data_IF_669642146154
#
_entry.id   IF_669642146154
#
_cell.length_a   1.000
_cell.length_b   1.000
_cell.length_c   1.000
_cell.angle_alpha   90.00
_cell.angle_beta   90.00
_cell.angle_gamma   90.00
#
_symmetry.space_group_name_H-M   'P 1'
#
loop_
_entity.id
_entity.type
_entity.pdbx_description
1 polymer ?
#
# COMPACT_ATOMS: atom_id res chain seq x y z
N UNK A 1 -14.51 29.11 -6.68
CA UNK A 1 -13.49 28.45 -6.61
C UNK A 1 -12.96 27.97 -5.09
N UNK A 2 -13.46 27.40 -4.48
CA UNK A 2 -13.02 27.22 -3.04
C UNK A 2 -12.00 26.19 -2.68
N UNK A 3 -10.33 26.95 -2.69
CA UNK A 3 -9.64 26.55 -2.63
C UNK A 3 -9.86 25.88 -1.13
N UNK A 4 -9.97 23.75 -1.43
CA UNK A 4 -9.89 23.09 0.03
C UNK A 4 -8.25 23.20 0.90
N UNK A 5 -8.11 23.98 1.84
CA UNK A 5 -6.92 23.53 2.27
C UNK A 5 -7.07 22.35 2.44
N UNK A 6 -6.42 21.76 2.21
CA UNK A 6 -5.86 20.23 2.93
C UNK A 6 -4.94 20.64 4.33
N UNK A 7 -5.34 20.51 5.33
CA UNK A 7 -4.57 20.70 6.41
C UNK A 7 -4.01 19.06 6.38
N UNK A 8 -2.79 19.16 5.86
CA UNK A 8 -1.69 17.96 6.12
C UNK A 8 -1.31 17.90 7.48
N UNK A 9 -2.36 17.14 8.40
CA UNK A 9 -1.73 16.69 9.98
C UNK A 9 -0.44 15.81 9.34
N UNK A 10 0.60 16.97 10.13
CA UNK A 10 1.76 16.16 10.44
C UNK A 10 2.12 14.99 10.94
N UNK A 11 2.42 13.85 10.48
CA UNK A 11 2.97 12.69 11.32
C UNK A 11 4.17 12.84 11.87
N UNK A 12 4.03 12.72 13.13
CA UNK A 12 5.24 12.50 13.81
C UNK A 12 6.19 11.49 13.88
N UNK A 13 6.03 10.38 12.73
CA UNK A 13 7.17 10.03 12.15
C UNK A 13 7.52 10.45 10.78
N UNK A 14 6.58 10.63 9.61
CA UNK A 14 7.37 11.22 8.67
C UNK A 14 7.75 13.06 9.08
N UNK A 15 8.88 12.76 8.96
CA UNK A 15 9.19 14.26 9.78
C UNK A 15 9.51 15.16 8.73
N UNK A 16 9.87 14.53 7.43
CA UNK A 16 9.66 16.07 6.21
C UNK A 16 8.82 16.03 5.26
N UNK A 17 7.63 15.37 5.38
CA UNK A 17 6.43 15.07 5.11
C UNK A 17 6.40 14.25 3.53
N UNK A 18 7.42 13.47 3.05
CA UNK A 18 8.08 12.98 1.72
C UNK A 18 7.06 11.97 1.88
N UNK A 19 7.05 10.90 2.82
CA UNK A 19 6.03 9.49 2.40
C UNK A 19 4.29 10.23 2.32
N UNK A 20 3.99 11.44 3.00
CA UNK A 20 2.66 11.66 2.30
C UNK A 20 2.68 12.02 1.36
N UNK A 21 3.62 12.89 0.70
CA UNK A 21 3.86 13.44 -0.90
C UNK A 21 4.12 12.79 -1.63
N UNK A 22 4.93 11.51 -1.91
CA UNK A 22 4.83 10.17 -2.19
C UNK A 22 3.38 9.62 -2.74
N UNK A 23 2.70 9.47 -1.31
CA UNK A 23 1.31 8.44 -1.47
C UNK A 23 0.63 9.94 -1.68
N UNK A 24 0.60 10.92 -2.17
CA UNK A 24 -0.75 11.56 -3.11
C UNK A 24 -0.30 11.26 -4.39
N UNK A 25 1.56 11.48 -4.35
CA UNK A 25 1.55 11.20 -5.93
C UNK A 25 1.19 10.07 -6.42
N UNK A 26 0.92 9.14 -6.39
CA UNK A 26 0.84 7.52 -6.51
C UNK A 26 -1.00 7.75 -6.69
N UNK A 27 -1.46 8.15 -5.92
CA UNK A 27 -2.80 8.17 -5.57
C UNK A 27 -3.26 8.88 -7.28
N UNK A 28 -2.66 10.36 -7.11
CA UNK A 28 -3.38 11.05 -8.49
C UNK A 28 -2.95 10.78 -9.53
N UNK A 29 -1.94 9.94 -9.61
CA UNK A 29 -1.56 9.09 -10.98
C UNK A 29 -2.39 7.85 -11.06
N UNK A 30 -2.86 7.49 -10.17
CA UNK A 30 -4.08 6.36 -10.22
C UNK A 30 -5.53 6.61 -10.73
N UNK A 31 -5.62 7.81 -10.23
CA UNK A 31 -6.82 8.96 -10.81
C UNK A 31 -7.01 9.15 -12.04
N UNK A 32 -5.59 9.46 -12.39
CA UNK A 32 -5.75 9.60 -14.39
C UNK A 32 -5.44 8.42 -14.91
N UNK A 33 -5.23 7.59 -14.41
CA UNK A 33 -5.08 6.29 -15.39
C UNK A 33 -6.62 5.38 -15.40
N UNK A 34 -6.78 5.23 -13.66
CA UNK A 34 -8.49 5.26 -14.55
C UNK A 34 -9.68 6.07 -15.11
N UNK A 35 -9.21 7.70 -14.90
CA UNK A 35 -10.02 8.60 -15.97
C UNK A 35 -9.76 8.05 -17.40
N UNK A 36 -8.12 8.01 -17.76
CA UNK A 36 -7.65 7.65 -19.23
C UNK A 36 -8.97 6.26 -19.68
N UNK A 37 -9.00 5.28 -19.08
CA UNK A 37 -9.80 4.20 -18.72
C UNK A 37 -11.35 4.72 -19.23
N UNK A 38 -11.88 5.89 -18.48
CA UNK A 38 -13.47 6.08 -18.85
C UNK A 38 -13.92 5.48 -17.41
N UNK A 39 -13.33 5.09 -16.34
CA UNK A 39 -13.83 4.55 -15.14
C UNK A 39 -14.21 5.62 -14.30
N UNK A 40 -15.26 5.61 -13.12
CA UNK A 40 -16.01 6.40 -12.48
C UNK A 40 -15.27 6.42 -10.70
N UNK A 41 -13.93 7.39 -10.87
CA UNK A 41 -13.60 7.38 -9.55
C UNK A 41 -14.47 8.13 -8.38
N UNK A 42 -13.86 7.88 -6.85
CA UNK A 42 -14.53 8.65 -5.85
C UNK A 42 -13.03 8.74 -4.77
N UNK A 43 -13.25 9.54 -3.85
CA UNK A 43 -12.40 9.63 -3.07
C UNK A 43 -12.95 9.04 -1.39
N UNK A 44 -12.31 8.14 -1.14
CA UNK A 44 -12.89 7.81 -0.08
C UNK A 44 -12.94 8.86 1.17
N UNK A 45 -14.01 8.60 2.38
CA UNK A 45 -13.93 9.73 3.13
C UNK A 45 -12.50 9.23 4.10
N UNK A 46 -12.43 10.62 4.52
CA UNK A 46 -11.20 10.78 5.27
C UNK A 46 -11.28 9.69 6.46
N UNK A 47 -12.28 9.11 7.15
CA UNK A 47 -12.84 8.41 8.20
C UNK A 47 -12.77 6.87 7.80
N UNK A 48 -12.77 6.42 6.58
CA UNK A 48 -12.51 5.20 6.17
C UNK A 48 -11.45 4.98 5.65
N UNK A 49 -10.51 6.67 4.81
CA UNK A 49 -9.28 6.13 4.94
C UNK A 49 -8.21 5.81 6.22
N UNK A 50 -8.69 6.65 7.13
CA UNK A 50 -7.79 6.28 8.73
C UNK A 50 -8.50 4.98 9.46
N UNK A 51 -9.91 4.54 9.29
CA UNK A 51 -9.73 3.14 9.94
C UNK A 51 -9.77 2.11 9.15
N UNK A 52 -10.14 1.92 7.78
CA UNK A 52 -10.62 0.69 7.23
C UNK A 52 -9.12 0.93 6.23
N UNK A 53 -8.48 1.83 5.68
CA UNK A 53 -7.25 1.51 4.72
C UNK A 53 -8.05 1.56 3.29
N UNK A 54 -8.85 2.70 3.01
CA UNK A 54 -9.63 2.19 1.65
C UNK A 54 -9.49 3.76 1.39
N UNK A 55 -8.44 4.08 -0.11
CA UNK A 55 -8.39 5.84 -0.56
C UNK A 55 -9.42 5.93 -1.59
N UNK A 56 -9.90 4.93 -1.51
CA UNK A 56 -10.71 5.46 -3.85
C UNK A 56 -11.67 3.88 -3.74
N UNK A 57 -12.85 4.58 -4.28
CA UNK A 57 -13.81 3.78 -4.98
C UNK A 57 -13.79 3.32 -6.31
N UNK A 58 -13.39 2.84 -6.79
CA UNK A 58 -13.35 2.75 -8.48
C UNK A 58 -15.18 1.90 -8.76
N UNK A 59 -15.45 2.31 -9.65
CA UNK A 59 -16.49 2.04 -10.85
C UNK A 59 -15.98 1.28 -12.31
N UNK A 60 -16.31 -0.08 -12.29
CA UNK A 60 -16.43 -0.81 -13.58
C UNK A 60 -17.51 -1.49 -14.13
N UNK A 61 -17.45 -2.25 -15.23
CA UNK A 61 -18.66 -2.84 -15.63
C UNK A 61 -19.06 -3.70 -14.82
N UNK A 62 -17.86 -4.29 -13.88
CA UNK A 62 -18.11 -5.33 -13.07
C UNK A 62 -19.07 -4.56 -11.61
N UNK A 63 -18.81 -3.44 -11.37
CA UNK A 63 -19.74 -3.18 -10.08
C UNK A 63 -18.24 -1.99 -9.80
N UNK A 64 -18.73 -1.49 -8.68
CA UNK A 64 -18.04 -0.59 -7.42
C UNK A 64 -17.20 -1.61 -6.77
N UNK A 65 -15.77 -1.53 -6.46
CA UNK A 65 -14.61 -2.04 -5.28
C UNK A 65 -14.35 -0.59 -4.85
N UNK A 66 -13.94 -1.31 -3.85
CA UNK A 66 -12.80 -0.05 -3.13
C UNK A 66 -11.20 -0.95 -3.12
N UNK A 67 -10.40 0.44 -3.35
CA UNK A 67 -8.38 -0.14 -3.17
C UNK A 67 -7.76 1.25 -1.81
N UNK A 68 -7.27 0.47 -1.64
CA UNK A 68 -5.74 1.30 -0.83
C UNK A 68 -4.70 1.06 -2.17
N UNK A 69 -4.41 2.45 -1.83
CA UNK A 69 -3.20 2.12 -3.24
C UNK A 69 -1.54 2.58 -2.38
N UNK A 70 -0.72 1.87 -2.28
CA UNK A 70 0.49 1.62 -2.42
C UNK A 70 1.57 2.13 -3.34
N UNK A 71 2.34 3.37 -2.72
CA UNK A 71 3.06 4.24 -3.47
C UNK A 71 4.76 3.13 -3.49
N UNK A 72 5.17 3.20 -4.78
CA UNK A 72 6.74 2.44 -4.48
C UNK A 72 7.75 2.85 -3.17
N UNK A 73 8.05 1.78 -2.72
CA UNK A 73 8.84 2.39 -1.51
C UNK A 73 10.97 1.65 -1.59
N UNK A 74 11.34 2.01 -1.00
CA UNK A 74 12.64 1.55 -1.07
C UNK A 74 12.84 0.45 0.38
N UNK A 75 13.47 -0.39 -0.17
CA UNK A 75 13.76 -1.40 0.77
C UNK A 75 14.32 -1.03 2.30
N UNK A 76 15.68 -0.15 2.70
CA UNK A 76 15.65 0.37 3.24
C UNK A 76 16.31 1.76 3.22
N UNK A 77 16.65 2.88 4.29
CA UNK A 77 16.88 3.92 4.43
C UNK A 77 18.25 4.13 3.29
N UNK A 78 18.74 3.33 3.16
CA UNK A 78 20.06 3.49 2.76
C UNK A 78 20.19 3.65 1.29
N UNK A 79 18.90 3.23 0.97
CA UNK A 79 18.91 2.89 -0.25
C UNK A 79 18.49 4.30 -1.25
N UNK A 80 19.27 4.91 -2.07
CA UNK A 80 19.05 5.97 -2.79
C UNK A 80 17.41 6.17 -3.70
N UNK A 81 17.12 4.89 -3.86
CA UNK A 81 15.71 5.06 -5.14
C UNK A 81 14.55 3.90 -4.24
N UNK A 82 13.34 4.54 -4.84
CA UNK A 82 12.01 2.93 -4.53
C UNK A 82 12.85 2.05 -5.60
N UNK A 83 12.40 1.06 -5.19
CA UNK A 83 12.09 -0.21 -6.13
C UNK A 83 10.87 -1.04 -6.07
N UNK A 84 11.38 -2.29 -7.11
CA UNK A 84 10.06 -2.53 -7.68
C UNK A 84 9.25 -4.57 -7.38
N UNK A 85 10.68 -4.54 -6.89
CA UNK A 85 10.82 -6.16 -6.36
C UNK A 85 10.29 -6.50 -5.25
N UNK A 86 10.35 -5.78 -4.44
CA UNK A 86 10.16 -6.00 -2.53
C UNK A 86 9.16 -5.24 -2.46
N UNK A 87 7.97 -5.80 -1.68
CA UNK A 87 6.77 -5.45 -1.54
C UNK A 87 6.70 -4.96 -0.24
N UNK A 88 6.61 -3.83 1.01
CA UNK A 88 6.25 -3.92 2.17
C UNK A 88 4.96 -4.20 2.76
N UNK A 89 4.73 -5.26 3.39
CA UNK A 89 3.28 -5.96 4.48
C UNK A 89 3.59 -5.14 5.26
N UNK A 90 2.27 -4.54 5.65
CA UNK A 90 1.86 -4.10 7.29
C UNK A 90 0.91 -4.70 7.57
N UNK A 91 1.43 -5.96 8.96
CA UNK A 91 0.22 -6.33 9.53
C UNK A 91 -0.32 -5.65 10.85
N UNK A 92 0.82 -4.91 11.07
CA UNK A 92 0.10 -4.03 12.48
C UNK A 92 0.74 -2.72 12.08
N UNK A 93 0.31 -1.46 12.33
CA UNK A 93 0.56 -0.35 12.05
C UNK A 93 1.91 0.66 13.56
N UNK A 94 2.06 1.50 13.14
CA UNK A 94 2.82 2.65 13.70
C UNK A 94 2.77 2.73 15.42
N UNK A 95 1.17 2.33 15.45
CA UNK A 95 0.21 2.86 16.85
C UNK A 95 -0.05 1.05 17.59
N UNK A 96 0.34 0.46 16.40
CA UNK A 96 -0.09 -1.09 17.28
C UNK A 96 -1.66 -1.34 16.61
N UNK A 97 -2.02 -0.65 16.03
CA UNK A 97 -3.36 -1.10 15.28
C UNK A 97 -3.43 -1.76 14.04
N UNK A 98 -4.38 -2.52 14.14
CA UNK A 98 -4.60 -3.33 12.67
C UNK A 98 -3.52 -2.68 11.71
N UNK A 99 -2.94 -3.42 10.68
CA UNK A 99 -2.03 -2.72 9.20
C UNK A 99 -2.97 -2.75 8.06
N UNK A 100 -2.57 -2.04 6.92
CA UNK A 100 -3.14 -2.06 5.87
C UNK A 100 -3.63 -3.35 5.15
N UNK A 101 -2.29 -4.56 5.58
CA UNK A 101 -3.12 -5.94 4.88
C UNK A 101 -4.50 -6.26 5.17
N UNK A 102 -5.18 -6.48 7.02
CA UNK A 102 -6.69 -6.52 6.96
C UNK A 102 -7.55 -5.50 7.10
N UNK A 103 -6.93 -4.17 6.32
CA UNK A 103 -8.14 -3.19 6.01
C UNK A 103 -9.59 -3.81 5.39
N UNK A 104 -10.20 -3.03 5.01
CA UNK A 104 -11.46 -3.22 4.75
C UNK A 104 -11.62 -2.85 3.11
N UNK A 105 -10.14 -2.70 2.32
CA UNK A 105 -10.58 -2.38 1.27
C UNK A 105 -10.42 -3.24 0.21
N UNK A 106 -10.82 -3.50 -0.41
CA UNK A 106 -11.41 -5.12 -1.73
C UNK A 106 -9.94 -5.19 -2.57
N UNK A 107 -8.95 -4.15 -2.82
CA UNK A 107 -8.17 -4.33 -3.43
C UNK A 107 -6.97 -3.50 -3.25
N UNK A 108 -5.40 -4.05 -3.21
CA UNK A 108 -4.70 -3.01 -3.32
C UNK A 108 -4.03 -2.96 -4.33
N UNK A 109 -3.33 -1.69 -4.69
CA UNK A 109 -2.68 -0.90 -5.94
C UNK A 109 -1.18 -0.67 -5.61
N UNK A 110 -0.37 -1.60 -6.13
CA UNK A 110 0.82 -1.75 -5.93
C UNK A 110 1.75 -0.79 -6.67
N UNK A 111 1.64 0.46 -6.53
CA UNK A 111 2.89 1.48 -8.00
C UNK A 111 3.80 0.79 -8.23
N UNK A 112 4.39 0.82 -9.32
CA UNK A 112 5.66 -0.29 -9.69
C UNK A 112 5.91 0.94 -10.63
N UNK A 113 7.03 1.25 -11.25
CA UNK A 113 8.00 2.26 -12.32
C UNK A 113 6.81 2.10 -13.44
N UNK A 114 6.58 1.22 -14.27
CA UNK A 114 5.14 1.26 -15.31
C UNK A 114 4.06 1.07 -15.51
N UNK A 115 3.45 0.55 -14.02
CA UNK A 115 2.18 0.42 -13.90
C UNK A 115 1.81 -0.16 -12.27
N UNK A 116 0.60 -0.05 -12.11
CA UNK A 116 -0.36 -0.31 -11.08
C UNK A 116 -0.71 -1.95 -10.68
N UNK A 117 -0.13 -2.62 -10.00
CA UNK A 117 -0.74 -4.11 -9.74
C UNK A 117 -1.75 -3.81 -8.87
N UNK A 118 -2.66 -4.10 -9.12
CA UNK A 118 -4.04 -4.17 -8.46
C UNK A 118 -4.41 -5.89 -8.13
N UNK A 119 -4.27 -5.96 -6.57
CA UNK A 119 -4.04 -7.38 -6.08
C UNK A 119 -5.60 -7.42 -5.46
N UNK A 120 -6.45 -8.76 -5.66
CA UNK A 120 -7.38 -9.02 -4.77
C UNK A 120 -7.18 -9.10 -3.00
N UNK A 121 -7.39 -8.63 -2.12
CA UNK A 121 -7.34 -8.91 -0.98
C UNK A 121 -7.15 -10.23 -0.30
N UNK A 122 -8.13 -10.53 -0.19
CA UNK A 122 -8.25 -12.09 0.24
C UNK A 122 -7.06 -13.07 -0.26
N UNK A 123 -7.13 -12.73 -1.50
CA UNK A 123 -5.62 -13.39 -2.49
C UNK A 123 -4.39 -13.10 -1.78
N UNK A 124 -4.26 -12.34 -1.76
CA UNK A 124 -2.97 -11.27 -1.05
C UNK A 124 -2.48 -12.10 0.25
N UNK A 125 -3.83 -11.79 1.22
CA UNK A 125 -3.64 -12.62 3.05
C UNK A 125 -3.39 -13.85 2.99
N UNK A 126 -4.11 -14.50 1.96
CA UNK A 126 -3.82 -15.90 2.11
C UNK A 126 -2.12 -16.33 1.60
N UNK A 127 -2.03 -16.04 1.05
CA UNK A 127 -0.37 -15.84 0.22
C UNK A 127 0.46 -15.45 1.41
N UNK A 128 0.38 -14.50 1.99
CA UNK A 128 1.09 -13.89 2.60
C UNK A 128 1.57 -14.78 3.78
N UNK A 129 0.36 -15.00 5.05
CA UNK A 129 0.12 -15.57 5.70
C UNK A 129 0.60 -16.95 5.64
N UNK A 130 0.59 -17.99 4.39
CA UNK A 130 1.26 -19.09 4.13
C UNK A 130 2.47 -18.78 3.87
N UNK A 131 3.45 -17.84 3.28
CA UNK A 131 5.03 -17.89 3.04
C UNK A 131 5.72 -17.19 4.04
N UNK A 132 5.16 -16.40 4.76
CA UNK A 132 6.08 -15.59 5.73
C UNK A 132 5.91 -16.29 7.47
N UNK A 133 6.95 -16.27 7.70
CA UNK A 133 7.85 -17.25 8.77
C UNK A 133 7.47 -16.13 10.25
N UNK A 134 5.99 -15.89 10.38
CA UNK A 134 5.76 -15.68 11.88
C UNK A 134 6.33 -14.97 13.05
N UNK A 135 7.14 -16.76 13.13
CA UNK A 135 8.16 -16.80 14.35
C UNK A 135 8.99 -16.39 14.07
N UNK A 136 9.64 -15.80 12.99
CA UNK A 136 11.02 -15.10 12.88
C UNK A 136 11.04 -13.67 12.93
N UNK A 137 11.50 -13.12 13.54
CA UNK A 137 11.73 -11.92 13.92
C UNK A 137 13.26 -11.98 13.53
N UNK A 138 13.57 -10.36 12.62
CA UNK A 138 14.79 -9.90 12.30
C UNK A 138 14.97 -8.29 12.93
N UNK A 139 16.33 -8.28 12.78
CA UNK A 139 16.80 -6.64 13.41
C UNK A 139 16.76 -6.01 12.62
N UNK A 140 16.90 -6.13 11.17
CA UNK A 140 17.35 -5.22 10.34
C UNK A 140 16.35 -4.99 8.97
N UNK A 141 15.88 -4.05 8.39
CA UNK A 141 14.84 -4.53 7.51
C UNK A 141 15.32 -5.13 5.75
N UNK A 142 16.63 -4.99 6.00
CA UNK A 142 17.73 -5.85 5.09
C UNK A 142 17.22 -7.63 5.62
N UNK A 143 16.98 -7.79 6.29
CA UNK A 143 16.42 -9.44 6.61
C UNK A 143 14.79 -9.55 6.57
N UNK A 144 14.42 -8.56 6.07
CA UNK A 144 12.48 -8.95 6.11
C UNK A 144 11.92 -9.89 5.14
N UNK A 145 13.07 -10.18 4.35
CA UNK A 145 12.54 -10.90 3.47
C UNK A 145 11.17 -12.77 4.13
N UNK A 146 10.40 -12.23 3.91
CA UNK A 146 9.38 -13.10 4.30
C UNK A 146 9.14 -13.82 5.78
N UNK A 147 10.12 -12.72 6.84
CA UNK A 147 10.23 -12.72 8.27
C UNK A 147 9.99 -11.60 8.87
N UNK A 148 9.09 -10.83 9.68
CA UNK A 148 8.56 -10.32 10.79
C UNK A 148 9.64 -9.14 11.17
N UNK A 149 9.56 -7.95 10.67
CA UNK A 149 10.52 -7.12 11.22
C UNK A 149 9.62 -5.63 12.08
N UNK A 150 10.27 -5.46 12.86
CA UNK A 150 9.69 -4.37 13.86
C UNK A 150 10.75 -3.29 13.99
N UNK A 151 10.66 -1.97 13.59
CA UNK A 151 11.35 -0.63 13.28
C UNK A 151 11.77 -0.65 15.37
N UNK A 152 12.72 0.31 15.08
CA UNK A 152 13.11 0.96 16.65
C UNK A 152 12.35 1.46 17.45
N UNK A 153 11.85 1.07 18.21
CA UNK A 153 11.12 2.39 18.89
C UNK A 153 9.52 2.78 18.50
N UNK A 154 9.13 1.65 17.49
CA UNK A 154 7.62 1.84 16.89
C UNK A 154 7.13 0.29 17.25
N UNK A 155 5.23 0.42 17.23
CA UNK A 155 4.69 -0.87 17.35
C UNK A 155 4.37 -1.18 16.03
N UNK A 156 5.15 -1.03 14.72
CA UNK A 156 4.67 -1.72 13.64
C UNK A 156 4.83 -3.00 13.33
N UNK A 157 4.43 -4.26 12.86
CA UNK A 157 4.76 -5.32 12.30
C UNK A 157 4.68 -5.38 10.91
N UNK A 158 6.15 -5.56 10.35
CA UNK A 158 6.00 -5.75 8.53
C UNK A 158 6.94 -6.74 8.48
N UNK A 159 7.19 -7.00 6.67
CA UNK A 159 7.31 -8.41 6.45
C UNK A 159 7.98 -7.48 4.61
N UNK A 160 8.31 -8.49 4.13
CA UNK A 160 8.33 -7.75 2.49
C UNK A 160 8.58 -9.33 1.91
N UNK A 161 7.37 -8.97 0.92
CA UNK A 161 7.51 -10.43 -0.16
C UNK A 161 7.57 -9.83 -1.71
N UNK A 162 7.71 -10.52 -2.45
CA UNK A 162 8.02 -10.38 -3.97
C UNK A 162 7.30 -9.63 -4.70
N UNK A 163 7.50 -9.24 -5.56
CA UNK A 163 6.20 -8.63 -6.28
C UNK A 163 5.61 -9.53 -7.41
N UNK A 164 6.61 -10.78 -8.16
CA UNK A 164 6.93 -11.43 -9.30
C UNK A 164 6.22 -12.61 -8.13
N UNK A 165 6.32 -12.63 -7.03
CA UNK A 165 5.65 -13.84 -6.41
C UNK A 165 4.26 -13.93 -6.18
N UNK A 166 3.58 -12.68 -5.48
CA UNK A 166 2.30 -12.16 -5.38
C UNK A 166 1.45 -12.15 -6.87
N UNK A 167 2.51 -11.79 -7.76
CA UNK A 167 1.42 -11.93 -9.62
C UNK A 167 1.35 -13.38 -9.82
N UNK A 168 2.40 -14.39 -8.97
CA UNK A 168 2.20 -15.70 -9.29
C UNK A 168 1.29 -16.23 -8.67
N UNK A 169 0.96 -16.16 -7.61
CA UNK A 169 0.17 -16.19 -6.33
C UNK A 169 -1.48 -15.91 -5.97
N UNK A 170 -1.46 -14.51 -6.39
CA UNK A 170 -2.51 -14.20 -6.26
C UNK A 170 -3.47 -13.70 -7.66
N UNK A 171 -5.01 -13.15 -7.36
CA UNK A 171 -5.42 -12.78 -8.23
C UNK A 171 -5.70 -11.54 -8.36
N UNK A 172 -5.05 -11.28 -9.62
CA UNK A 172 -4.48 -9.40 -10.15
C UNK A 172 -4.83 -9.08 -11.49
N UNK A 173 -5.06 -7.95 -11.46
CA UNK A 173 -4.34 -7.04 -13.13
C UNK A 173 -3.65 -5.94 -12.89
N UNK A 174 -3.04 -5.37 -14.27
CA UNK A 174 -2.51 -4.18 -14.15
C UNK A 174 -2.92 -3.48 -14.84
N UNK A 175 -2.80 -1.87 -14.10
CA UNK A 175 -2.93 -0.72 -15.12
C UNK A 175 -1.76 -0.11 -15.58
N UNK A 176 -1.12 -0.06 -16.62
CA UNK A 176 0.09 0.19 -17.29
C UNK A 176 -0.25 2.17 -17.02
N UNK A 177 1.04 2.80 -16.97
CA UNK A 177 1.00 3.80 -16.90
C UNK A 177 1.13 4.90 -18.05
#
# INVERSE_FOLDING_TARGET
>A
MTEQNLTIQKNKYDKTGECIQTGLGAEQLFDQIAESKSLEIKNAKRRENIHKHIDKYVTDETGTWSVDIKARKKTSRSNSQAQDDWIWIEFQNVRGNTGWLYGDADRIAFETQDNFTIVEKDSLIKYVENVVDMGKSVKYSSQAQYKTYRRAGRNDLLTMVELSEIKKNCKHFVWEK
#
